data_IF_620253691563
#
_entry.id   IF_620253691563
#
_cell.length_a   1.000
_cell.length_b   1.000
_cell.length_c   1.000
_cell.angle_alpha   90.00
_cell.angle_beta   90.00
_cell.angle_gamma   90.00
#
_symmetry.space_group_name_H-M   'P 1'
#
loop_
_entity.id
_entity.type
_entity.pdbx_description
1 polymer ?
#
# COMPACT_ATOMS: atom_id res chain seq x y z
N UNK A 1 -11.66 4.58 9.36
CA UNK A 1 -10.05 5.26 9.86
C UNK A 1 -8.74 4.77 9.10
N UNK A 2 -8.23 5.82 8.77
CA UNK A 2 -6.74 5.65 8.08
C UNK A 2 -5.56 5.49 9.15
N UNK A 3 -4.67 4.25 8.56
CA UNK A 3 -4.10 4.27 9.80
C UNK A 3 -2.29 4.06 8.81
N UNK A 4 -1.50 4.90 9.61
CA UNK A 4 -0.29 5.04 8.94
C UNK A 4 0.96 4.07 9.41
N UNK A 5 1.46 2.98 8.55
CA UNK A 5 2.30 2.31 8.72
C UNK A 5 3.75 2.87 8.47
N UNK A 6 4.70 2.80 9.49
CA UNK A 6 6.44 2.56 9.45
C UNK A 6 6.74 1.89 8.44
N UNK A 7 7.95 2.71 7.17
CA UNK A 7 8.34 1.65 6.52
C UNK A 7 9.61 1.19 6.63
N UNK A 8 10.25 1.35 7.75
CA UNK A 8 11.47 1.13 8.46
C UNK A 8 11.02 -0.80 8.88
N UNK A 9 9.60 -0.71 9.38
CA UNK A 9 9.30 -1.99 9.97
C UNK A 9 9.18 -3.43 8.64
N UNK A 10 8.85 -2.59 7.89
CA UNK A 10 8.65 -3.51 6.44
C UNK A 10 9.61 -3.23 5.65
N UNK A 11 10.74 -2.52 5.71
CA UNK A 11 11.74 -2.41 4.67
C UNK A 11 12.28 -3.76 3.77
N UNK A 12 12.82 -4.26 2.67
CA UNK A 12 13.18 -4.94 2.15
C UNK A 12 14.61 -4.91 2.47
N UNK A 13 15.14 -5.73 3.26
CA UNK A 13 16.75 -5.99 3.46
C UNK A 13 17.16 -7.15 3.12
N UNK A 14 17.53 -7.22 1.49
CA UNK A 14 17.95 -8.15 0.86
C UNK A 14 19.42 -8.97 1.82
N UNK A 15 20.02 -8.45 2.77
CA UNK A 15 21.17 -9.03 3.61
C UNK A 15 20.52 -9.69 4.91
N UNK A 16 19.53 -9.85 5.49
CA UNK A 16 18.63 -9.83 6.49
C UNK A 16 17.07 -10.26 6.51
N UNK A 17 16.80 -10.80 5.41
CA UNK A 17 15.38 -10.53 5.25
C UNK A 17 14.58 -11.49 6.20
N UNK A 18 14.02 -10.54 7.55
CA UNK A 18 13.23 -10.67 8.42
C UNK A 18 11.70 -10.97 8.14
N UNK A 19 11.81 -12.04 7.01
CA UNK A 19 9.69 -12.20 6.86
C UNK A 19 9.05 -12.21 8.02
N UNK A 20 9.57 -13.14 9.08
CA UNK A 20 8.67 -13.22 10.31
C UNK A 20 8.59 -11.92 10.98
N UNK A 21 9.06 -11.23 11.44
CA UNK A 21 9.00 -9.97 11.72
C UNK A 21 7.93 -8.74 10.88
N UNK A 22 8.46 -8.61 9.68
CA UNK A 22 7.00 -8.41 8.85
C UNK A 22 5.89 -8.59 8.87
N UNK A 23 5.77 -9.81 9.20
CA UNK A 23 4.45 -10.15 9.25
C UNK A 23 3.63 -10.39 10.66
N UNK A 24 4.62 -10.62 11.68
CA UNK A 24 4.14 -9.91 12.80
C UNK A 24 3.95 -8.50 12.81
N UNK A 25 4.59 -7.58 12.53
CA UNK A 25 4.39 -6.14 12.96
C UNK A 25 3.15 -5.79 11.85
N UNK A 26 2.23 -6.28 10.60
CA UNK A 26 1.07 -6.37 10.29
C UNK A 26 0.07 -6.80 11.22
N UNK A 27 0.09 -7.91 11.85
CA UNK A 27 -0.72 -8.59 12.79
C UNK A 27 -0.62 -7.83 13.67
N UNK A 28 0.11 -6.91 14.52
CA UNK A 28 0.06 -6.21 15.57
C UNK A 28 -0.91 -4.88 15.19
N UNK A 29 -0.05 -4.71 14.03
CA UNK A 29 -0.91 -3.13 13.24
C UNK A 29 -2.61 -3.09 13.08
N UNK A 30 -2.92 -4.51 12.40
CA UNK A 30 -4.33 -4.55 12.56
C UNK A 30 -4.68 -4.97 13.77
N UNK A 31 -4.22 -5.53 14.62
CA UNK A 31 -4.76 -5.66 16.36
C UNK A 31 -5.02 -4.39 16.96
N UNK A 32 -4.39 -3.16 16.86
CA UNK A 32 -4.42 -1.91 17.21
C UNK A 32 -5.38 -1.17 16.56
N UNK A 33 -5.58 -1.14 15.62
CA UNK A 33 -6.07 -0.57 14.81
C UNK A 33 -7.89 -0.61 14.89
N UNK A 34 -8.76 0.90 14.90
CA UNK A 34 -10.29 0.18 14.59
C UNK A 34 -10.76 -0.57 13.62
N UNK A 35 -12.07 -1.02 13.67
CA UNK A 35 -12.87 -1.90 13.01
C UNK A 35 -12.76 -0.86 11.65
N UNK A 36 -12.80 -1.44 10.53
CA UNK A 36 -12.65 -0.72 8.85
C UNK A 36 -11.74 0.41 9.19
N UNK A 37 -10.56 -0.29 9.15
CA UNK A 37 -9.42 0.94 9.15
C UNK A 37 -8.93 0.61 7.97
N UNK A 38 -8.37 1.55 6.91
CA UNK A 38 -7.65 1.08 5.81
C UNK A 38 -5.88 1.69 5.78
N UNK A 39 -5.96 0.44 5.62
CA UNK A 39 -3.80 0.98 6.57
C UNK A 39 -2.83 1.13 4.92
N UNK A 40 -2.54 2.12 5.00
CA UNK A 40 -1.49 2.85 3.88
C UNK A 40 0.13 2.30 4.31
N UNK A 41 0.69 1.30 3.94
CA UNK A 41 1.80 0.58 3.75
C UNK A 41 2.73 1.60 2.64
N UNK A 42 3.11 2.10 2.83
CA UNK A 42 4.44 2.65 1.85
C UNK A 42 5.51 1.74 1.95
N UNK A 43 6.06 1.13 0.79
CA UNK A 43 7.13 -0.17 0.57
C UNK A 43 7.74 0.33 -0.42
N UNK A 44 9.07 0.29 0.36
CA UNK A 44 10.49 0.13 -0.69
C UNK A 44 10.96 -1.65 -0.92
N UNK A 45 10.85 -2.17 -2.12
CA UNK A 45 11.28 -3.41 -2.17
C UNK A 45 12.94 -3.40 -2.59
N UNK A 46 13.34 -1.90 -2.86
CA UNK A 46 14.56 -2.15 -3.33
C UNK A 46 14.50 -0.32 -4.01
N UNK A 47 15.21 0.76 -4.04
CA UNK A 47 15.33 1.55 -4.86
C UNK A 47 14.21 2.26 -5.11
N UNK A 48 13.07 1.88 -4.83
CA UNK A 48 11.97 2.55 -5.50
C UNK A 48 10.62 2.22 -4.32
N UNK A 49 10.05 3.07 -4.44
CA UNK A 49 8.83 3.16 -3.58
C UNK A 49 7.41 3.25 -4.37
N UNK A 50 6.62 2.35 -3.38
CA UNK A 50 4.87 2.21 -4.09
C UNK A 50 4.37 1.95 -2.91
N UNK A 51 2.68 2.45 -3.02
CA UNK A 51 1.86 2.16 -1.87
C UNK A 51 1.50 0.83 -1.69
N UNK A 52 0.99 0.01 -0.39
CA UNK A 52 0.21 -0.63 -0.62
C UNK A 52 -0.98 -0.02 0.32
N UNK A 53 -2.45 -0.83 0.13
CA UNK A 53 -3.37 -0.05 0.52
C UNK A 53 -3.80 -1.64 1.17
N UNK A 54 -4.56 -2.04 2.26
CA UNK A 54 -4.88 -2.73 2.70
C UNK A 54 -5.96 -2.36 3.38
N UNK A 55 -7.16 -3.27 3.01
CA UNK A 55 -9.14 -2.87 3.00
C UNK A 55 -9.12 -3.72 3.47
N UNK A 56 -8.60 -4.32 4.76
CA UNK A 56 -9.20 -5.58 5.64
C UNK A 56 -10.40 -6.18 5.44
N UNK A 57 -11.17 -5.24 5.64
CA UNK A 57 -12.75 -5.57 5.86
C UNK A 57 -13.44 -6.11 4.52
N UNK A 58 -12.87 -5.62 3.81
CA UNK A 58 -13.31 -5.92 2.25
C UNK A 58 -12.62 -7.01 1.23
N UNK A 59 -11.24 -7.89 2.40
CA UNK A 59 -10.17 -8.78 1.83
C UNK A 59 -9.25 -8.30 0.49
N UNK A 60 -8.94 -6.70 0.76
CA UNK A 60 -8.52 -6.05 -0.71
C UNK A 60 -7.24 -5.68 -0.49
N UNK A 61 -6.68 -5.80 -1.10
CA UNK A 61 -4.97 -5.28 -1.07
C UNK A 61 -4.87 -4.31 -2.58
N UNK A 62 -4.65 -3.20 -2.45
CA UNK A 62 -4.77 -2.09 -3.61
C UNK A 62 -2.94 -1.51 -3.36
N UNK A 63 -2.47 -1.75 -5.05
CA UNK A 63 -0.98 -0.73 -5.27
C UNK A 63 -1.12 0.29 -5.94
N UNK A 64 -0.19 0.83 -5.62
CA UNK A 64 0.13 2.28 -6.19
C UNK A 64 1.21 2.22 -6.31
N UNK A 65 2.11 2.17 -7.61
CA UNK A 65 3.02 2.27 -8.27
C UNK A 65 3.12 3.37 -9.27
N UNK A 66 4.24 4.20 -8.78
CA UNK A 66 4.81 5.50 -9.73
C UNK A 66 5.42 5.04 -11.18
N UNK A 67 5.93 3.90 -11.39
CA UNK A 67 6.75 3.38 -12.28
C UNK A 67 5.16 2.88 -13.43
N UNK A 68 3.92 2.94 -13.00
CA UNK A 68 2.74 2.23 -13.55
C UNK A 68 3.35 0.76 -13.67
N UNK A 69 3.97 0.35 -13.30
CA UNK A 69 4.24 -1.12 -14.12
C UNK A 69 3.85 -1.72 -12.77
N UNK A 70 3.77 -3.48 -13.49
CA UNK A 70 3.09 -4.91 -12.60
C UNK A 70 4.19 -5.09 -12.27
N UNK A 71 5.27 -4.57 -11.17
CA UNK A 71 6.28 -5.19 -11.00
C UNK A 71 5.57 -6.55 -9.79
N UNK A 72 6.25 -8.07 -9.88
CA UNK A 72 5.87 -9.21 -9.23
C UNK A 72 6.52 -8.73 -7.57
N UNK A 73 5.91 -8.18 -7.43
CA UNK A 73 6.23 -8.09 -5.46
C UNK A 73 6.14 -9.07 -4.78
N UNK A 74 6.30 -10.31 -5.42
CA UNK A 74 5.67 -11.82 -5.04
C UNK A 74 6.02 -11.89 -3.28
N UNK A 75 7.56 -11.44 -3.01
CA UNK A 75 8.06 -11.54 -1.33
C UNK A 75 7.31 -10.99 -0.45
N UNK A 76 6.78 -9.42 -0.95
CA UNK A 76 6.13 -8.46 -0.45
C UNK A 76 4.42 -8.78 -0.55
N UNK A 77 4.41 -9.90 -1.70
CA UNK A 77 2.90 -10.04 -1.56
C UNK A 77 2.38 -11.62 -0.68
N UNK A 78 3.78 -12.24 -0.23
CA UNK A 78 4.23 -13.16 0.32
C UNK A 78 3.45 -13.29 2.36
N UNK A 79 4.57 -12.17 2.33
CA UNK A 79 4.48 -11.40 3.69
C UNK A 79 2.90 -10.52 4.02
N UNK A 80 2.48 -9.43 3.15
CA UNK A 80 0.99 -9.29 3.49
C UNK A 80 0.10 -10.36 3.73
N UNK A 81 0.27 -11.57 2.75
CA UNK A 81 -1.48 -12.29 3.01
C UNK A 81 -0.78 -13.47 3.78
N UNK A 82 0.28 -13.63 4.50
CA UNK A 82 0.54 -14.10 5.80
C UNK A 82 0.08 -13.48 6.88
N UNK A 83 0.08 -12.20 6.98
CA UNK A 83 -0.12 -10.92 8.29
C UNK A 83 -1.56 -11.63 7.78
N UNK A 84 -2.07 -10.95 6.80
CA UNK A 84 -3.43 -11.43 6.91
C UNK A 84 -4.41 -12.23 7.35
N UNK A 85 -4.25 -13.65 6.77
CA UNK A 85 -4.09 -15.06 7.25
C UNK A 85 -4.07 -15.36 8.78
N UNK A 86 -2.69 -14.89 9.03
CA UNK A 86 -2.04 -15.00 10.34
C UNK A 86 -3.28 -13.80 11.77
N UNK A 87 -3.65 -12.76 10.77
CA UNK A 87 -4.82 -12.11 11.96
C UNK A 87 -6.32 -12.66 11.71
N UNK A 88 -6.63 -13.03 10.70
CA UNK A 88 -7.80 -13.82 10.47
C UNK A 88 -7.75 -15.35 11.45
N UNK A 89 -6.87 -15.75 11.29
CA UNK A 89 -7.05 -16.87 12.62
C UNK A 89 -7.19 -16.52 14.45
N UNK A 90 -6.41 -15.44 14.51
CA UNK A 90 -6.09 -14.81 15.95
C UNK A 90 -7.75 -13.97 16.27
N UNK A 91 -7.95 -13.46 15.46
CA UNK A 91 -9.52 -13.07 15.60
C UNK A 91 -11.20 -13.81 15.58
N UNK A 92 -10.69 -15.14 14.99
CA UNK A 92 -10.87 -15.90 14.60
C UNK A 92 -12.42 -16.48 13.72
N UNK A 93 -12.06 -15.40 12.72
CA UNK A 93 -12.82 -15.22 11.67
C UNK A 93 -12.85 -16.43 10.39
N UNK A 94 -12.29 -17.82 10.73
CA UNK A 94 -12.50 -18.52 9.90
C UNK A 94 -11.29 -19.01 8.70
N UNK A 95 -11.67 -19.89 7.99
CA UNK A 95 -10.93 -19.47 6.65
C UNK A 95 -11.35 -18.85 5.67
N UNK A 96 -11.17 -17.63 5.34
CA UNK A 96 -10.99 -16.55 4.59
C UNK A 96 -10.17 -17.10 3.42
N UNK A 97 -10.91 -16.79 2.29
CA UNK A 97 -9.99 -16.31 0.62
C UNK A 97 -8.63 -15.72 1.22
N UNK A 98 -8.08 -15.76 0.33
CA UNK A 98 -6.38 -14.81 -0.09
C UNK A 98 -7.03 -13.91 -0.26
N UNK A 99 -6.58 -12.36 -0.01
CA UNK A 99 -7.33 -11.23 -0.32
C UNK A 99 -6.88 -10.65 -1.78
N UNK A 100 -7.78 -10.19 -2.75
CA UNK A 100 -7.45 -9.91 -3.59
C UNK A 100 -6.54 -8.63 -4.03
N UNK A 101 -5.98 -8.73 -4.63
CA UNK A 101 -4.74 -7.79 -5.06
C UNK A 101 -5.03 -6.71 -6.38
N UNK A 102 -5.02 -5.59 -6.57
CA UNK A 102 -5.79 -4.84 -6.88
C UNK A 102 -4.55 -3.75 -7.45
N UNK A 103 -4.24 -3.65 -8.50
CA UNK A 103 -3.49 -2.77 -9.49
C UNK A 103 -3.99 -1.21 -9.84
N UNK A 104 -3.87 -0.37 -9.48
CA UNK A 104 -4.58 1.14 -9.41
C UNK A 104 -3.97 1.90 -10.63
N UNK A 105 -4.03 1.35 -11.50
CA UNK A 105 -2.86 1.38 -12.73
C UNK A 105 -3.35 2.90 -13.18
N UNK A 106 -4.65 3.75 -12.81
CA UNK A 106 -4.85 4.90 -13.12
C UNK A 106 -3.95 6.18 -12.27
N UNK A 107 -3.21 5.50 -11.14
CA UNK A 107 -2.45 6.45 -10.52
C UNK A 107 -1.71 7.14 -11.20
N UNK A 108 -1.11 8.44 -10.43
CA UNK A 108 0.02 9.60 -11.63
C UNK A 108 1.57 8.49 -11.47
N UNK A 109 1.48 9.08 -12.66
CA UNK A 109 3.45 8.19 -12.41
C UNK A 109 4.18 9.34 -12.26
N UNK A 110 5.53 8.33 -12.18
CA UNK A 110 6.90 9.39 -11.79
C UNK A 110 6.99 10.48 -13.19
N UNK A 111 7.32 11.40 -12.84
CA UNK A 111 7.86 12.37 -14.32
C UNK A 111 9.88 11.98 -14.45
N UNK A 112 10.23 11.58 -13.81
CA UNK A 112 11.47 10.73 -13.43
C UNK A 112 12.13 9.49 -12.66
N UNK A 113 13.23 9.42 -12.54
CA UNK A 113 13.53 8.26 -11.52
C UNK A 113 13.86 8.73 -10.67
N UNK A 114 13.35 9.85 -10.00
CA UNK A 114 13.70 10.19 -8.77
C UNK A 114 12.51 10.35 -7.80
N UNK A 115 11.84 10.76 -8.36
CA UNK A 115 9.95 11.20 -7.45
C UNK A 115 8.63 9.84 -6.68
N UNK A 116 9.66 8.80 -7.18
CA UNK A 116 8.51 7.85 -6.18
C UNK A 116 8.06 8.08 -4.89
N UNK A 117 8.72 8.40 -4.02
CA UNK A 117 8.92 8.80 -2.75
C UNK A 117 7.73 9.85 -2.48
N UNK A 118 7.96 11.00 -3.46
CA UNK A 118 6.96 12.00 -3.33
C UNK A 118 5.69 11.38 -3.72
N UNK A 119 5.77 10.70 -4.99
CA UNK A 119 4.29 10.63 -5.77
C UNK A 119 3.53 9.48 -4.61
N UNK A 120 4.44 8.86 -3.97
CA UNK A 120 3.30 7.81 -2.43
C UNK A 120 3.22 8.84 -1.40
N UNK A 121 3.76 9.76 -1.03
CA UNK A 121 3.19 10.93 0.13
C UNK A 121 2.10 11.34 -0.22
N UNK A 122 2.23 11.86 -1.81
CA UNK A 122 1.03 12.53 -2.62
C UNK A 122 -0.43 11.68 -2.59
N UNK A 123 -0.11 10.53 -3.29
CA UNK A 123 -1.07 9.17 -2.70
C UNK A 123 -1.59 9.30 -1.49
N UNK A 124 -1.05 9.14 -0.36
CA UNK A 124 -1.33 9.35 1.09
C UNK A 124 -2.29 10.30 1.16
N UNK A 125 -1.60 11.76 0.74
CA UNK A 125 -2.32 13.09 1.12
C UNK A 125 -3.97 13.05 0.16
N UNK A 126 -4.04 12.57 -0.81
CA UNK A 126 -5.07 12.56 -1.85
C UNK A 126 -6.14 11.52 -1.16
N UNK A 127 -5.52 10.52 -0.58
CA UNK A 127 -6.56 9.26 0.14
C UNK A 127 -6.51 9.41 1.60
N UNK A 128 -6.16 10.59 2.18
CA UNK A 128 -6.44 10.98 3.66
C UNK A 128 -7.78 11.97 3.66
N UNK A 129 -7.33 13.15 2.48
CA UNK A 129 -8.19 14.12 2.11
C UNK A 129 -9.67 13.28 1.37
N UNK A 130 -9.85 12.56 0.79
CA UNK A 130 -11.39 11.67 0.73
C UNK A 130 -11.37 10.82 1.45
N UNK A 131 -12.64 11.50 2.07
CA UNK A 131 -13.64 10.65 3.37
C UNK A 131 -14.42 9.60 2.67
N UNK A 132 -14.55 9.61 1.25
CA UNK A 132 -15.50 8.66 0.33
C UNK A 132 -14.65 7.13 -0.20
N UNK A 133 -13.36 7.38 0.47
CA UNK A 133 -12.03 6.67 -0.42
C UNK A 133 -12.11 6.06 -2.31
N UNK A 134 -12.50 7.03 -2.22
CA UNK A 134 -13.16 7.15 -4.32
C UNK A 134 -11.99 6.72 -5.00
N UNK A 135 -10.69 6.31 -4.32
CA UNK A 135 -9.19 5.94 -4.80
C UNK A 135 -9.31 4.59 -5.03
N UNK A 136 -10.49 3.91 -5.31
CA UNK A 136 -10.83 2.42 -5.06
C UNK A 136 -11.06 2.25 -6.54
N UNK A 137 -11.39 3.44 -7.12
CA UNK A 137 -12.32 3.65 -8.39
C UNK A 137 -11.48 5.01 -9.28
N UNK A 138 -11.09 5.71 -8.66
CA UNK A 138 -10.50 7.20 -9.73
C UNK A 138 -9.39 6.29 -10.03
N UNK A 139 -8.77 5.76 -9.37
CA UNK A 139 -7.04 5.07 -9.66
C UNK A 139 -7.48 4.14 -10.81
N UNK A 140 -8.96 3.27 -10.66
CA UNK A 140 -8.75 1.87 -11.51
C UNK A 140 -8.27 1.76 -12.82
N UNK A 141 -8.57 1.22 -13.75
CA UNK A 141 -7.95 0.95 -14.98
C UNK A 141 -8.62 1.98 -16.11
N UNK A 142 -9.86 2.14 -15.47
CA UNK A 142 -11.07 2.72 -16.11
C UNK A 142 -11.34 3.95 -15.61
N UNK A 143 -10.70 4.93 -14.52
CA UNK A 143 -10.65 5.91 -13.88
C UNK A 143 -10.18 7.38 -14.69
N UNK A 144 -10.19 8.38 -14.23
CA UNK A 144 -9.59 9.64 -14.58
C UNK A 144 -7.94 9.05 -14.21
N UNK A 145 -7.28 9.25 -15.61
CA UNK A 145 -5.69 9.20 -15.85
C UNK A 145 -4.83 10.64 -15.19
N UNK A 146 -4.59 10.78 -14.79
CA UNK A 146 -3.57 12.17 -14.50
C UNK A 146 -2.37 11.60 -14.63
N UNK A 147 -1.65 12.31 -15.64
CA UNK A 147 -0.25 11.12 -15.99
C UNK A 147 1.10 11.42 -15.09
N UNK A 148 1.05 12.51 -14.76
CA UNK A 148 2.59 12.34 -13.84
C UNK A 148 1.43 13.96 -12.84
N UNK A 149 2.22 14.07 -11.69
CA UNK A 149 2.27 15.34 -10.82
C UNK A 149 2.99 16.99 -11.41
N UNK A 150 2.86 17.52 -11.21
CA UNK A 150 3.33 18.72 -11.68
C UNK A 150 4.53 18.95 -10.90
N UNK A 151 5.68 19.70 -11.21
CA UNK A 151 6.58 20.13 -10.23
C UNK A 151 6.22 20.84 -8.96
N UNK A 152 5.32 21.71 -9.33
CA UNK A 152 5.20 22.85 -7.63
C UNK A 152 3.86 21.78 -6.63
N UNK A 153 3.09 20.71 -7.47
CA UNK A 153 2.82 19.93 -6.23
C UNK A 153 3.76 18.79 -5.72
N UNK A 154 4.53 18.70 -6.26
CA UNK A 154 6.21 17.85 -6.08
C UNK A 154 6.56 19.25 -4.64
N UNK A 155 7.24 19.82 -5.01
CA UNK A 155 7.69 20.73 -3.83
C UNK A 155 6.62 21.69 -2.63
N UNK A 156 5.57 21.43 -2.96
CA UNK A 156 4.46 21.37 -1.82
C UNK A 156 4.91 20.62 -0.81
N UNK A 157 5.61 19.09 -0.56
CA UNK A 157 5.80 18.76 0.03
C UNK A 157 7.33 18.18 0.41
N UNK A 158 8.29 19.27 -0.31
CA UNK A 158 9.51 18.73 -0.17
C UNK A 158 10.23 20.10 0.88
#
# INVERSE_FOLDING_TARGET
MIAFMDPSRIFHDLKSPDEAGRVQYIVIAFNQASIDSIFLFPYNPGGHWILTIIDEEKDNVYIMDPLGACHPHEVWKRIVNAGIKQFNAEKGRGLRRPPTWIMLSGAPKQANGKTCGYCVMWYMKEICEDSTLAFRTKYARSGKKKAFYTQMELDENS
#
